data_IF_371046925714
#
_entry.id   IF_371046925714
#
_cell.length_a   1.000
_cell.length_b   1.000
_cell.length_c   1.000
_cell.angle_alpha   90.00
_cell.angle_beta   90.00
_cell.angle_gamma   90.00
#
_symmetry.space_group_name_H-M   'P 1'
#
loop_
_entity.id
_entity.type
_entity.pdbx_description
1 polymer ?
#
# COMPACT_ATOMS: atom_id res chain seq x y z
N UNK A 1 -10.93 60.34 41.12
CA UNK A 1 -11.24 59.43 41.12
C UNK A 1 -11.74 59.02 39.58
N UNK A 2 -10.72 58.42 39.19
CA UNK A 2 -10.42 58.01 37.44
C UNK A 2 -10.70 56.69 37.41
N UNK A 3 -12.06 55.91 36.90
CA UNK A 3 -12.14 54.70 36.23
C UNK A 3 -11.41 54.41 34.99
N UNK A 4 -10.59 53.44 35.15
CA UNK A 4 -9.73 52.70 34.00
C UNK A 4 -10.79 51.45 33.65
N UNK A 5 -11.10 51.65 32.31
CA UNK A 5 -11.52 50.78 31.60
C UNK A 5 -10.58 50.06 30.95
N UNK A 6 -10.90 48.34 31.25
CA UNK A 6 -10.36 46.87 31.06
C UNK A 6 -10.50 46.92 29.80
N UNK A 7 -10.13 47.48 28.32
CA UNK A 7 -10.67 46.87 27.64
C UNK A 7 -9.99 45.04 26.74
N UNK A 8 -10.55 44.52 26.97
CA UNK A 8 -10.28 42.56 27.18
C UNK A 8 -10.55 42.91 24.83
N UNK A 9 -9.23 42.34 25.04
CA UNK A 9 -9.08 41.96 23.55
C UNK A 9 -8.79 40.46 23.33
N UNK A 10 -10.20 40.11 22.59
CA UNK A 10 -10.54 38.59 22.11
C UNK A 10 -9.63 38.63 20.56
N UNK A 11 -9.06 37.82 20.65
CA UNK A 11 -8.20 37.16 19.69
C UNK A 11 -9.24 36.28 18.72
N UNK A 12 -9.64 36.67 18.05
CA UNK A 12 -10.49 35.68 17.15
C UNK A 12 -9.31 35.23 16.23
N UNK A 13 -8.97 33.78 16.48
CA UNK A 13 -8.11 32.39 15.98
C UNK A 13 -9.33 32.29 14.20
N UNK A 14 -8.88 33.20 13.55
CA UNK A 14 -9.26 32.60 12.50
C UNK A 14 -9.19 31.46 12.30
N UNK A 15 -9.90 30.24 11.65
CA UNK A 15 -9.53 29.20 10.80
C UNK A 15 -8.68 29.54 9.85
N UNK A 16 -7.38 28.91 9.58
CA UNK A 16 -6.67 29.16 8.02
C UNK A 16 -6.89 28.19 6.92
N UNK A 17 -8.36 28.68 6.62
CA UNK A 17 -9.06 28.19 4.95
C UNK A 17 -7.59 28.02 4.66
N UNK A 18 -7.74 26.73 4.21
CA UNK A 18 -5.94 26.26 3.31
C UNK A 18 -7.08 26.15 1.85
N UNK A 19 -6.25 27.72 1.25
CA UNK A 19 -7.30 27.59 -0.18
C UNK A 19 -6.44 26.65 -0.86
N UNK A 20 -6.91 25.90 -1.71
CA UNK A 20 -6.57 25.02 -2.59
C UNK A 20 -5.79 25.68 -3.97
N UNK A 21 -5.04 25.77 -3.82
CA UNK A 21 -4.17 26.12 -5.10
C UNK A 21 -5.08 25.87 -6.26
N UNK A 22 -5.63 26.21 -7.65
CA UNK A 22 -6.38 25.41 -8.29
C UNK A 22 -5.42 24.72 -9.41
N UNK A 23 -5.77 23.31 -9.50
CA UNK A 23 -4.41 22.18 -9.97
C UNK A 23 -5.08 22.30 -11.42
N UNK A 24 -4.68 22.98 -11.95
CA UNK A 24 -4.88 23.54 -13.72
C UNK A 24 -3.33 23.12 -13.77
N UNK A 25 -2.12 22.61 -13.07
CA UNK A 25 -1.35 22.41 -13.46
C UNK A 25 -0.89 20.89 -14.26
N UNK A 26 -0.85 20.94 -15.15
CA UNK A 26 -1.05 19.71 -15.83
C UNK A 26 0.41 18.72 -15.36
N UNK A 27 -0.25 17.50 -14.84
CA UNK A 27 0.56 16.12 -14.20
C UNK A 27 1.86 15.57 -14.85
N UNK A 28 2.87 15.14 -14.60
CA UNK A 28 3.79 14.56 -15.42
C UNK A 28 2.78 13.31 -15.99
N UNK A 29 2.79 12.58 -16.05
CA UNK A 29 1.78 11.50 -16.80
C UNK A 29 1.12 12.11 -17.96
N UNK A 30 -0.21 13.57 -17.82
CA UNK A 30 -0.37 13.94 -19.02
C UNK A 30 0.17 15.25 -20.09
N UNK A 31 1.04 15.38 -19.17
CA UNK A 31 2.60 16.28 -20.51
C UNK A 31 3.29 14.81 -20.82
N UNK A 32 2.91 13.69 -21.01
CA UNK A 32 3.76 13.10 -21.62
C UNK A 32 2.87 12.38 -22.22
N UNK A 33 1.71 12.39 -21.96
CA UNK A 33 0.41 12.09 -22.85
C UNK A 33 0.54 12.98 -23.90
N UNK A 34 0.37 13.99 -23.57
CA UNK A 34 -0.07 14.78 -24.93
C UNK A 34 0.97 15.00 -25.67
N UNK A 35 2.27 15.29 -25.34
CA UNK A 35 3.62 14.81 -26.22
C UNK A 35 3.88 13.77 -26.95
N UNK A 36 3.41 12.56 -26.21
CA UNK A 36 3.67 11.24 -27.21
C UNK A 36 2.14 11.47 -28.13
N UNK A 37 0.78 12.03 -28.32
CA UNK A 37 0.06 12.06 -29.07
C UNK A 37 0.12 13.71 -30.19
N UNK A 38 1.08 13.86 -29.58
CA UNK A 38 1.48 15.29 -30.58
C UNK A 38 2.70 14.68 -31.49
N UNK A 39 3.85 13.65 -31.14
CA UNK A 39 4.62 12.87 -32.10
C UNK A 39 3.93 11.68 -33.20
N UNK A 40 3.25 11.34 -32.32
CA UNK A 40 2.15 10.04 -33.07
C UNK A 40 1.60 10.80 -34.38
N UNK A 41 0.80 12.14 -34.05
CA UNK A 41 0.25 12.82 -35.34
C UNK A 41 1.24 13.25 -36.17
N UNK A 42 2.26 13.64 -35.79
CA UNK A 42 3.54 14.63 -36.90
C UNK A 42 3.81 12.83 -37.52
N UNK A 43 4.08 11.93 -37.12
CA UNK A 43 4.96 10.50 -37.63
C UNK A 43 3.88 9.38 -36.80
N UNK A 44 2.78 8.67 -37.62
CA UNK A 44 1.96 7.43 -37.13
C UNK A 44 2.65 6.44 -37.08
N UNK A 45 4.15 6.33 -37.53
CA UNK A 45 5.03 4.96 -37.98
C UNK A 45 5.75 5.47 -36.66
N UNK A 46 5.78 5.76 -36.09
CA UNK A 46 7.01 6.28 -35.05
C UNK A 46 6.86 5.03 -33.86
N UNK A 47 7.33 4.18 -33.73
CA UNK A 47 7.21 2.71 -32.81
C UNK A 47 7.46 3.69 -30.86
N UNK A 48 8.44 4.20 -31.23
CA UNK A 48 8.92 4.34 -29.44
C UNK A 48 7.47 5.43 -28.93
N UNK A 49 6.81 6.64 -29.81
CA UNK A 49 6.01 7.58 -29.32
C UNK A 49 4.86 6.58 -28.57
N UNK A 50 4.19 5.38 -29.39
CA UNK A 50 3.31 4.58 -29.21
C UNK A 50 3.63 3.79 -27.42
N UNK A 51 5.29 4.25 -27.57
CA UNK A 51 5.98 3.16 -25.71
C UNK A 51 5.55 4.11 -25.25
N UNK A 52 6.13 5.29 -25.71
CA UNK A 52 6.00 7.11 -24.49
C UNK A 52 4.52 6.63 -24.33
N UNK A 53 3.55 7.09 -25.46
CA UNK A 53 2.45 6.68 -24.89
C UNK A 53 1.81 5.67 -23.74
N UNK A 54 2.05 4.60 -23.99
CA UNK A 54 1.55 3.49 -22.74
C UNK A 54 2.51 3.50 -21.11
N UNK A 55 3.54 4.26 -21.57
CA UNK A 55 4.01 4.60 -20.31
C UNK A 55 3.86 5.64 -19.36
N UNK A 56 3.51 6.95 -20.32
CA UNK A 56 2.50 7.78 -19.61
C UNK A 56 1.14 7.26 -18.80
N UNK A 57 0.43 6.55 -19.83
CA UNK A 57 -0.96 5.87 -19.16
C UNK A 57 -0.19 5.11 -17.93
N UNK A 58 0.70 4.15 -17.91
CA UNK A 58 1.06 3.40 -17.14
C UNK A 58 1.22 4.67 -15.81
N UNK A 59 2.01 5.43 -16.02
CA UNK A 59 2.25 6.66 -14.87
C UNK A 59 0.71 7.34 -14.46
N UNK A 60 0.19 7.44 -15.14
CA UNK A 60 -1.48 7.96 -15.16
C UNK A 60 -2.20 6.86 -13.62
N UNK A 61 -2.21 5.49 -14.41
CA UNK A 61 -3.00 4.93 -12.85
C UNK A 61 -2.06 5.22 -11.78
N UNK A 62 -0.62 5.19 -11.60
CA UNK A 62 0.15 6.21 -10.52
C UNK A 62 -0.32 7.07 -10.09
N UNK A 63 -0.93 8.07 -10.47
CA UNK A 63 -1.37 9.21 -10.56
C UNK A 63 -2.69 9.53 -9.46
N UNK A 64 -3.72 8.61 -10.28
CA UNK A 64 -5.67 8.49 -10.05
C UNK A 64 -5.94 6.94 -9.38
N UNK A 65 -5.53 6.37 -9.34
CA UNK A 65 -5.76 5.05 -8.87
C UNK A 65 -6.63 4.29 -10.09
N UNK A 66 -6.70 5.06 -11.27
CA UNK A 66 -7.71 4.46 -12.53
C UNK A 66 -7.31 3.36 -13.41
N UNK A 67 -7.81 2.42 -13.06
CA UNK A 67 -7.35 1.42 -14.05
C UNK A 67 -7.65 0.99 -15.38
N UNK A 68 -8.38 1.89 -15.66
CA UNK A 68 -8.82 2.16 -16.87
C UNK A 68 -7.65 2.44 -18.16
N UNK A 69 -6.65 3.21 -17.18
CA UNK A 69 -5.77 3.61 -18.13
C UNK A 69 -4.34 2.42 -18.73
N UNK A 70 -4.63 1.20 -17.90
CA UNK A 70 -4.16 0.17 -18.17
C UNK A 70 -4.44 -0.44 -19.64
N UNK A 71 -5.93 -0.49 -19.87
CA UNK A 71 -6.44 -0.90 -21.63
C UNK A 71 -6.07 0.03 -21.76
N UNK A 72 -5.71 1.92 -22.17
CA UNK A 72 -5.06 2.65 -22.83
C UNK A 72 -3.76 2.30 -23.22
N UNK A 73 -3.26 2.04 -22.03
CA UNK A 73 -1.62 1.04 -22.24
C UNK A 73 -1.40 0.54 -23.18
N UNK A 74 -1.96 -1.03 -23.09
CA UNK A 74 -2.09 -2.18 -23.74
C UNK A 74 -2.25 -1.60 -25.43
N UNK A 75 -3.24 -0.99 -25.87
CA UNK A 75 -3.62 -0.35 -27.08
C UNK A 75 -2.20 0.15 -27.33
N UNK A 76 -1.64 0.95 -26.64
CA UNK A 76 -0.59 1.85 -27.10
C UNK A 76 0.58 0.59 -27.13
N UNK A 77 1.06 -0.54 -26.47
CA UNK A 77 2.14 -1.13 -26.57
C UNK A 77 1.22 -2.07 -27.87
N UNK A 78 0.22 -2.84 -28.04
CA UNK A 78 0.12 -3.53 -28.98
C UNK A 78 0.45 -2.63 -30.47
N UNK A 79 -0.16 -1.53 -31.08
CA UNK A 79 0.28 -0.39 -32.16
C UNK A 79 1.97 -0.31 -31.72
N UNK A 80 2.44 -0.39 -30.50
CA UNK A 80 4.23 0.06 -30.50
C UNK A 80 5.01 -1.61 -31.27
N UNK A 81 4.48 -2.37 -31.22
CA UNK A 81 4.94 -3.67 -31.31
C UNK A 81 4.62 -4.46 -32.65
N UNK A 82 3.43 -3.48 -33.15
CA UNK A 82 3.18 -4.10 -34.86
C UNK A 82 4.05 -3.58 -35.83
N UNK A 83 4.55 -1.78 -35.11
CA UNK A 83 5.47 -0.95 -36.04
C UNK A 83 6.42 -1.97 -35.65
N UNK A 84 7.32 -1.95 -34.40
CA UNK A 84 8.51 -2.59 -34.29
C UNK A 84 8.43 -3.73 -33.13
N UNK A 85 8.45 -4.89 -33.57
CA UNK A 85 8.30 -6.16 -33.15
C UNK A 85 9.75 -6.62 -32.22
N UNK A 86 10.53 -6.16 -32.09
CA UNK A 86 12.08 -6.03 -31.74
C UNK A 86 12.43 -5.38 -30.41
N UNK A 87 11.26 -3.93 -30.49
CA UNK A 87 11.47 -2.46 -29.59
C UNK A 87 11.62 -3.64 -27.95
N UNK A 88 13.13 -3.44 -27.35
CA UNK A 88 12.78 -3.74 -26.34
C UNK A 88 12.47 -2.83 -25.56
N UNK A 89 12.31 -1.37 -25.25
CA UNK A 89 11.96 -0.39 -24.49
C UNK A 89 9.97 -1.04 -24.61
N UNK A 90 9.24 -1.23 -25.18
CA UNK A 90 8.00 -1.52 -25.36
C UNK A 90 7.85 -2.59 -24.64
N UNK A 91 8.74 -4.10 -24.72
CA UNK A 91 8.91 -5.37 -23.79
C UNK A 91 8.98 -5.27 -22.73
N UNK A 92 10.19 -4.04 -21.97
CA UNK A 92 10.46 -3.54 -20.83
C UNK A 92 8.52 -2.89 -20.61
N UNK A 93 8.16 -1.97 -20.96
CA UNK A 93 7.05 -1.39 -20.61
C UNK A 93 5.79 -2.48 -20.17
N UNK A 94 5.73 -3.64 -21.41
CA UNK A 94 4.97 -4.61 -21.12
C UNK A 94 4.54 -5.24 -20.12
N UNK A 95 6.11 -5.53 -19.10
CA UNK A 95 6.24 -6.21 -18.15
C UNK A 95 5.93 -5.61 -17.12
N UNK A 96 6.07 -3.76 -17.41
CA UNK A 96 5.34 -2.98 -16.01
C UNK A 96 4.12 -3.04 -15.86
N UNK A 97 3.09 -2.88 -17.48
CA UNK A 97 1.83 -3.18 -17.41
C UNK A 97 1.69 -4.49 -16.88
N UNK A 98 2.22 -4.93 -17.17
CA UNK A 98 1.90 -6.76 -16.14
C UNK A 98 1.86 -7.01 -14.64
N UNK A 99 2.69 -6.55 -14.29
CA UNK A 99 3.47 -6.05 -12.56
C UNK A 99 1.82 -4.75 -12.12
N UNK A 100 1.74 -3.88 -12.94
CA UNK A 100 0.19 -2.86 -12.38
C UNK A 100 -0.97 -3.82 -12.74
N UNK A 101 -0.72 -4.91 -13.49
CA UNK A 101 -2.37 -5.67 -13.56
C UNK A 101 -2.09 -6.64 -12.26
N UNK A 102 -1.01 -6.77 -11.72
CA UNK A 102 -0.83 -7.58 -9.99
C UNK A 102 -0.81 -9.07 -10.73
N UNK A 103 0.19 -9.72 -12.40
CA UNK A 103 -0.12 -11.13 -12.62
C UNK A 103 1.46 -10.77 -12.52
N UNK A 104 1.76 -11.08 -11.12
CA UNK A 104 3.30 -11.21 -11.27
C UNK A 104 4.20 -12.26 -11.24
N UNK A 105 3.45 -13.63 -11.57
CA UNK A 105 4.43 -14.92 -12.17
C UNK A 105 4.63 -14.74 -13.94
N UNK A 106 2.98 -13.58 -14.47
CA UNK A 106 3.83 -13.61 -16.11
C UNK A 106 5.13 -12.59 -16.06
N UNK A 107 4.83 -11.68 -15.49
CA UNK A 107 6.03 -10.61 -14.96
C UNK A 107 7.10 -10.94 -15.11
N UNK A 108 7.13 -11.85 -13.96
CA UNK A 108 8.64 -12.43 -13.67
C UNK A 108 9.11 -13.22 -14.48
N UNK A 109 8.11 -13.93 -15.28
CA UNK A 109 8.78 -14.72 -16.25
C UNK A 109 9.08 -14.04 -17.61
N UNK A 110 8.72 -12.86 -17.96
CA UNK A 110 9.01 -11.78 -18.67
C UNK A 110 10.36 -11.01 -18.52
N UNK A 111 10.33 -10.89 -17.24
CA UNK A 111 11.43 -9.92 -16.72
C UNK A 111 12.51 -10.98 -17.09
N UNK A 112 12.48 -11.98 -16.89
CA UNK A 112 13.94 -12.93 -16.80
C UNK A 112 13.91 -13.32 -18.76
N UNK A 113 12.93 -13.27 -19.21
CA UNK A 113 13.11 -13.47 -21.00
C UNK A 113 14.16 -11.72 -21.16
N UNK A 114 13.69 -10.71 -20.49
CA UNK A 114 14.39 -9.80 -20.91
C UNK A 114 15.73 -9.48 -20.43
N UNK A 115 16.30 -9.94 -18.95
CA UNK A 115 17.33 -10.14 -18.45
C UNK A 115 18.23 -10.89 -19.15
N UNK A 116 18.21 -12.14 -19.64
CA UNK A 116 18.62 -12.82 -20.50
C UNK A 116 19.33 -12.14 -21.75
N UNK A 117 18.45 -11.32 -22.30
CA UNK A 117 18.99 -10.79 -23.23
C UNK A 117 20.21 -9.41 -23.08
N UNK A 118 19.68 -8.92 -21.88
CA UNK A 118 20.24 -7.65 -21.65
C UNK A 118 20.79 -7.53 -20.09
N UNK A 119 21.76 -8.58 -19.72
CA UNK A 119 22.33 -8.61 -18.07
C UNK A 119 22.51 -7.66 -17.80
N UNK A 120 22.63 -6.73 -18.29
CA UNK A 120 23.28 -5.09 -17.48
C UNK A 120 22.28 -4.23 -17.32
N UNK A 121 21.22 -4.53 -17.69
CA UNK A 121 19.69 -3.78 -17.52
C UNK A 121 19.73 -3.32 -16.26
N UNK A 122 19.97 -2.24 -15.78
CA UNK A 122 19.14 -1.97 -14.44
C UNK A 122 17.41 -2.02 -14.04
N UNK A 123 16.74 -1.83 -15.17
CA UNK A 123 15.51 -1.54 -14.90
C UNK A 123 14.98 -2.69 -15.61
N UNK A 124 15.68 -4.02 -15.88
CA UNK A 124 15.44 -5.20 -15.99
C UNK A 124 15.14 -5.89 -14.60
N UNK A 125 16.13 -5.26 -14.22
CA UNK A 125 16.38 -5.63 -12.42
C UNK A 125 15.22 -5.37 -11.48
N UNK A 126 15.12 -4.15 -12.24
CA UNK A 126 13.85 -3.34 -11.45
C UNK A 126 12.48 -4.22 -11.22
N UNK A 127 12.20 -4.87 -12.20
CA UNK A 127 11.05 -5.71 -12.89
C UNK A 127 10.94 -6.84 -12.24
N UNK A 128 12.28 -7.72 -12.49
CA UNK A 128 12.47 -8.79 -11.75
C UNK A 128 11.92 -8.82 -9.91
N UNK A 129 12.88 -7.36 -9.31
CA UNK A 129 12.32 -7.00 -7.63
C UNK A 129 11.21 -7.30 -7.67
N UNK A 130 10.28 -6.24 -8.76
CA UNK A 130 8.68 -5.73 -8.20
C UNK A 130 8.13 -6.92 -8.34
N UNK A 131 8.48 -8.19 -9.54
CA UNK A 131 7.35 -9.28 -9.68
C UNK A 131 8.04 -10.38 -8.46
N UNK A 132 9.05 -10.75 -8.26
CA UNK A 132 9.33 -11.15 -7.18
C UNK A 132 8.86 -10.85 -5.89
N UNK A 133 8.76 -9.03 -5.27
CA UNK A 133 8.10 -9.20 -4.27
C UNK A 133 6.48 -9.77 -3.93
N UNK A 134 6.10 -8.99 -5.41
CA UNK A 134 4.49 -9.11 -5.43
C UNK A 134 4.48 -10.81 -5.29
N UNK A 135 4.90 -11.74 -5.57
CA UNK A 135 5.20 -13.28 -5.24
C UNK A 135 5.35 -13.70 -4.11
N UNK A 136 6.14 -12.93 -3.04
CA UNK A 136 6.83 -13.24 -1.94
C UNK A 136 7.85 -14.09 -2.27
N UNK A 137 8.82 -14.28 -3.42
CA UNK A 137 9.86 -14.65 -3.53
C UNK A 137 11.00 -13.57 -3.18
N UNK A 138 11.25 -13.22 -1.89
CA UNK A 138 11.60 -12.25 -1.15
C UNK A 138 13.58 -12.11 -1.44
N UNK A 139 14.06 -13.44 -1.56
CA UNK A 139 15.57 -13.64 -1.75
C UNK A 139 15.88 -13.40 -3.39
N UNK A 140 15.15 -13.86 -4.18
CA UNK A 140 15.50 -13.01 -5.01
C UNK A 140 15.43 -11.42 -6.07
N UNK A 141 14.25 -11.12 -4.51
CA UNK A 141 13.50 -9.60 -5.13
C UNK A 141 15.05 -8.57 -4.36
N UNK A 142 15.80 -9.07 -3.19
CA UNK A 142 17.05 -8.69 -2.55
C UNK A 142 18.40 -9.24 -3.89
N UNK A 143 18.48 -10.49 -4.31
CA UNK A 143 19.62 -10.20 -5.07
C UNK A 143 19.54 -9.15 -6.09
N UNK A 144 17.87 -9.20 -7.08
CA UNK A 144 17.54 -8.38 -8.26
C UNK A 144 18.16 -6.86 -8.02
N UNK A 145 17.68 -6.38 -6.42
CA UNK A 145 17.97 -4.83 -5.68
C UNK A 145 19.37 -4.88 -5.58
N UNK A 146 20.17 -5.77 -5.04
CA UNK A 146 21.48 -5.38 -4.89
C UNK A 146 22.26 -5.36 -6.22
N UNK A 147 21.89 -6.11 -6.95
CA UNK A 147 22.61 -6.25 -8.30
C UNK A 147 22.07 -4.66 -8.75
N UNK A 148 20.99 -4.35 -8.88
CA UNK A 148 20.96 -2.55 -9.17
C UNK A 148 21.84 -1.96 -8.51
N UNK A 149 21.63 -2.11 -7.22
CA UNK A 149 23.22 -1.13 -6.58
C UNK A 149 24.40 -0.79 -6.50
N UNK A 150 24.86 -2.42 -6.51
CA UNK A 150 26.13 -2.70 -7.36
C UNK A 150 26.69 -2.07 -8.67
N UNK A 151 25.65 -2.31 -9.75
CA UNK A 151 26.32 -1.28 -11.14
C UNK A 151 25.92 -0.29 -11.11
N UNK A 152 25.03 0.33 -10.24
CA UNK A 152 25.01 2.00 -10.69
C UNK A 152 24.85 2.06 -8.74
N UNK A 153 25.58 2.61 -8.22
CA UNK A 153 25.56 3.23 -6.58
C UNK A 153 24.68 4.78 -6.63
N UNK A 154 23.40 4.64 -5.94
CA UNK A 154 22.50 5.35 -5.18
C UNK A 154 21.36 5.80 -6.74
N UNK A 155 21.26 4.72 -7.44
CA UNK A 155 20.39 4.96 -8.69
C UNK A 155 19.02 4.68 -8.14
N UNK A 156 17.56 5.95 -7.95
CA UNK A 156 16.60 5.70 -7.25
C UNK A 156 15.74 4.73 -7.35
N UNK A 157 15.54 3.80 -8.60
CA UNK A 157 14.73 2.45 -8.65
C UNK A 157 15.77 1.46 -7.96
N UNK A 158 16.75 1.20 -7.49
CA UNK A 158 17.76 0.36 -6.65
C UNK A 158 17.77 0.71 -5.13
N UNK A 159 17.37 1.84 -5.02
CA UNK A 159 17.33 2.84 -3.49
C UNK A 159 15.80 2.16 -2.92
N UNK A 160 14.62 2.49 -3.78
CA UNK A 160 13.85 2.38 -3.71
C UNK A 160 13.33 0.86 -3.42
N UNK A 161 13.83 0.26 -4.23
CA UNK A 161 13.81 -2.04 -3.89
C UNK A 161 14.16 -2.28 -2.73
N UNK A 162 15.54 -1.32 -2.17
CA UNK A 162 15.87 -1.59 -1.00
C UNK A 162 15.50 -1.04 -0.09
N UNK A 163 14.71 0.31 0.05
CA UNK A 163 13.68 0.27 0.89
C UNK A 163 12.16 -0.28 1.11
N UNK A 164 12.00 -1.04 -0.06
CA UNK A 164 10.60 -1.87 0.62
C UNK A 164 11.45 -3.35 0.93
N UNK A 165 13.15 -3.81 0.67
CA UNK A 165 13.11 -4.88 1.21
C UNK A 165 13.10 -5.01 2.48
N UNK A 166 14.08 -3.78 3.06
CA UNK A 166 14.39 -3.60 4.11
C UNK A 166 13.15 -3.07 5.22
N UNK A 167 11.84 -2.59 4.99
CA UNK A 167 10.70 -2.44 5.73
C UNK A 167 10.38 -3.53 5.60
N UNK A 168 10.21 -4.94 4.55
CA UNK A 168 9.30 -6.43 4.71
C UNK A 168 10.72 -7.22 5.75
N UNK A 169 12.07 -7.02 5.91
CA UNK A 169 12.71 -7.80 6.79
C UNK A 169 12.59 -6.76 7.94
N UNK A 170 11.83 -6.04 8.57
CA UNK A 170 11.72 -5.38 9.54
C UNK A 170 12.66 -4.33 10.14
N UNK A 171 13.62 -3.89 8.95
CA UNK A 171 14.17 -2.96 9.03
C UNK A 171 14.02 -1.27 9.36
N UNK A 172 12.71 -1.03 9.70
CA UNK A 172 12.20 0.48 9.45
C UNK A 172 13.31 1.18 9.42
N UNK A 173 14.76 1.66 9.71
CA UNK A 173 15.35 2.74 10.06
C UNK A 173 16.48 2.62 8.66
N UNK A 174 16.59 1.29 8.07
CA UNK A 174 17.55 1.10 7.16
C UNK A 174 16.11 1.45 6.02
N UNK A 175 14.86 1.36 6.04
CA UNK A 175 14.20 1.49 5.00
C UNK A 175 13.80 3.08 4.90
N UNK A 176 14.12 3.94 6.11
CA UNK A 176 14.20 5.36 5.87
C UNK A 176 15.04 5.89 5.10
N UNK A 177 16.37 5.28 5.69
CA UNK A 177 17.44 5.61 5.11
C UNK A 177 17.80 5.36 3.56
N UNK A 178 17.06 4.42 2.90
CA UNK A 178 17.02 4.49 1.22
C UNK A 178 15.99 5.24 0.78
N UNK A 179 14.51 5.02 1.61
CA UNK A 179 13.93 6.33 1.22
C UNK A 179 14.68 7.77 0.99
N UNK A 180 15.02 7.85 2.29
CA UNK A 180 15.58 9.47 2.32
C UNK A 180 16.83 9.86 0.88
N UNK A 181 17.97 8.83 0.68
CA UNK A 181 18.67 9.12 -0.23
C UNK A 181 18.03 9.08 -1.78
N UNK A 182 17.41 7.86 -2.21
CA UNK A 182 16.13 8.14 -3.06
C UNK A 182 15.50 9.36 -3.28
N UNK A 183 14.44 10.30 -2.21
CA UNK A 183 14.08 11.74 -2.13
C UNK A 183 14.96 12.29 -2.96
N UNK A 184 16.25 12.32 -2.09
CA UNK A 184 17.36 13.44 -2.70
C UNK A 184 17.85 13.09 -4.08
N UNK A 185 17.60 12.12 -4.75
CA UNK A 185 18.52 11.71 -6.17
C UNK A 185 17.41 11.96 -6.81
N UNK A 186 16.10 12.31 -6.14
CA UNK A 186 14.54 12.24 -7.57
C UNK A 186 14.65 13.37 -7.73
N UNK A 187 14.40 13.85 -9.27
CA UNK A 187 14.89 15.43 -9.51
C UNK A 187 13.07 15.81 -9.39
N UNK A 188 12.99 17.35 -8.85
CA UNK A 188 12.08 18.05 -8.46
C UNK A 188 10.69 18.28 -9.07
N UNK A 189 11.02 18.34 -10.62
CA UNK A 189 10.18 17.63 -11.44
C UNK A 189 9.03 16.80 -11.60
N UNK A 190 9.90 15.70 -11.04
CA UNK A 190 8.96 14.30 -10.91
C UNK A 190 8.79 14.61 -9.37
N UNK A 191 7.46 15.30 -9.26
CA UNK A 191 6.55 15.20 -8.59
C UNK A 191 5.45 14.31 -7.74
N UNK A 192 5.16 13.57 -8.62
CA UNK A 192 4.50 12.17 -8.17
C UNK A 192 5.25 11.02 -7.77
N UNK A 193 6.29 10.78 -7.99
CA UNK A 193 7.59 10.22 -7.25
C UNK A 193 8.31 10.94 -5.97
N UNK A 194 8.19 11.71 -5.81
CA UNK A 194 8.49 12.31 -4.75
C UNK A 194 7.60 12.35 -3.76
N UNK A 195 5.96 12.44 -4.27
CA UNK A 195 5.31 12.40 -3.32
C UNK A 195 4.72 10.92 -2.98
N UNK A 196 5.13 9.97 -3.31
CA UNK A 196 5.53 8.50 -3.77
C UNK A 196 6.14 7.98 -2.25
N UNK A 197 7.23 9.06 -2.65
CA UNK A 197 8.46 8.33 -1.56
C UNK A 197 8.28 9.29 0.09
N UNK A 198 7.75 10.06 -0.21
CA UNK A 198 7.28 11.09 0.88
C UNK A 198 5.91 10.22 1.97
N UNK A 199 4.83 9.70 0.96
CA UNK A 199 4.00 8.50 1.78
C UNK A 199 4.67 7.56 1.97
N UNK A 200 5.36 6.62 1.57
CA UNK A 200 6.26 5.20 2.26
C UNK A 200 6.88 5.57 3.31
N UNK A 201 7.79 6.75 3.50
CA UNK A 201 8.36 7.21 4.44
C UNK A 201 7.04 7.52 5.80
N UNK A 202 5.93 8.29 5.09
CA UNK A 202 4.72 8.66 6.29
C UNK A 202 4.24 7.16 7.32
N UNK A 203 3.80 6.28 6.27
CA UNK A 203 3.85 5.07 6.27
C UNK A 203 4.36 3.82 7.62
N UNK A 204 5.73 4.30 7.30
CA UNK A 204 7.01 3.86 7.96
C UNK A 204 6.82 4.52 9.34
N UNK A 205 6.71 5.70 9.70
CA UNK A 205 6.74 6.31 11.10
C UNK A 205 4.76 6.33 11.41
N UNK A 206 3.94 6.09 10.16
CA UNK A 206 2.51 6.05 11.23
C UNK A 206 2.92 4.24 11.69
N UNK A 207 3.63 3.30 11.05
CA UNK A 207 3.24 1.71 11.48
C UNK A 207 4.26 1.90 13.14
N UNK A 208 5.10 2.47 13.47
CA UNK A 208 5.75 2.68 14.18
C UNK A 208 5.47 3.62 15.89
N UNK A 209 4.46 4.32 15.34
CA UNK A 209 3.37 5.16 16.05
C UNK A 209 3.71 6.31 16.01
N UNK A 210 4.90 6.63 15.77
CA UNK A 210 5.17 8.23 15.34
C UNK A 210 3.97 9.10 14.43
N UNK A 211 3.05 9.37 15.19
CA UNK A 211 1.98 10.16 14.48
C UNK A 211 1.85 11.22 13.81
N UNK A 212 3.00 11.74 14.54
CA UNK A 212 3.29 13.62 14.20
C UNK A 212 4.38 13.64 12.95
N UNK A 213 5.25 12.73 13.14
CA UNK A 213 6.46 12.61 12.10
C UNK A 213 5.58 11.97 10.32
N UNK A 214 4.49 11.56 11.06
CA UNK A 214 3.96 10.95 9.79
C UNK A 214 3.03 11.60 8.96
N UNK A 215 2.51 12.54 10.05
CA UNK A 215 1.46 14.06 9.39
C UNK A 215 2.41 14.65 8.58
N UNK A 216 3.42 15.45 9.56
CA UNK A 216 4.77 16.07 8.33
C UNK A 216 4.80 15.96 7.21
N UNK A 217 5.12 14.80 7.07
CA UNK A 217 6.05 13.62 6.00
C UNK A 217 4.12 13.88 4.63
N UNK A 218 3.26 13.30 5.42
CA UNK A 218 1.74 13.65 4.24
C UNK A 218 1.80 14.88 3.86
N UNK A 219 2.02 15.80 4.96
CA UNK A 219 1.70 17.58 4.12
C UNK A 219 2.71 17.64 2.91
N UNK A 220 4.01 17.38 3.08
CA UNK A 220 5.04 17.43 2.13
C UNK A 220 4.90 16.48 1.42
N UNK A 221 3.90 15.36 1.31
CA UNK A 221 3.44 14.61 0.00
C UNK A 221 2.44 15.67 -0.61
N UNK A 222 1.80 16.08 -0.08
CA UNK A 222 0.64 16.50 -0.74
C UNK A 222 0.74 17.92 -1.60
N UNK A 223 1.74 18.84 -0.81
CA UNK A 223 2.87 19.74 -1.20
C UNK A 223 3.32 19.68 -2.79
N UNK A 224 3.40 18.52 -2.78
CA UNK A 224 4.26 17.67 -3.78
C UNK A 224 3.68 17.60 -4.66
N UNK A 225 2.49 16.92 -4.53
CA UNK A 225 1.58 16.24 -5.80
C UNK A 225 0.12 16.47 -5.28
N UNK A 226 -0.32 17.72 -5.00
CA UNK A 226 -1.85 17.73 -4.44
C UNK A 226 -2.56 16.37 -5.26
N UNK A 227 -3.81 16.30 -4.31
CA UNK A 227 -5.05 15.08 -4.29
C UNK A 227 -4.30 13.82 -4.98
N UNK A 228 -2.47 13.30 -4.13
CA UNK A 228 -2.33 12.05 -4.21
C UNK A 228 -2.89 11.59 -3.55
N UNK A 229 -3.34 10.33 -3.97
CA UNK A 229 -5.00 9.21 -3.48
C UNK A 229 -4.15 8.19 -2.30
N UNK A 230 -2.47 8.01 -3.09
CA UNK A 230 -1.94 7.52 -1.72
C UNK A 230 -1.35 8.10 -0.21
N UNK A 231 -1.26 9.09 -0.74
CA UNK A 231 -1.34 10.97 0.85
C UNK A 231 -2.29 10.96 0.98
N UNK A 232 -3.63 10.80 0.71
CA UNK A 232 -4.88 11.34 1.22
C UNK A 232 -5.42 10.05 2.06
N UNK A 233 -5.41 9.10 1.63
CA UNK A 233 -5.40 7.56 2.20
C UNK A 233 -4.51 7.35 3.43
N UNK A 234 -3.34 8.43 3.46
CA UNK A 234 -2.69 7.83 4.71
C UNK A 234 -2.88 8.94 5.42
N UNK A 235 -3.26 10.25 4.73
CA UNK A 235 -3.82 10.98 5.65
C UNK A 235 -5.12 10.82 6.45
N UNK A 236 -6.19 10.16 6.15
CA UNK A 236 -7.01 9.95 6.80
C UNK A 236 -6.58 8.61 7.77
N UNK A 237 -5.67 7.58 7.61
CA UNK A 237 -5.35 6.66 8.50
C UNK A 237 -4.68 7.78 9.71
N UNK A 238 -3.92 8.64 9.78
CA UNK A 238 -3.21 9.72 10.37
C UNK A 238 -4.50 10.25 11.16
N UNK A 239 -5.31 10.79 10.55
CA UNK A 239 -6.45 11.43 11.48
C UNK A 239 -7.09 10.23 12.15
N UNK A 240 -7.20 9.21 11.52
CA UNK A 240 -7.91 7.73 12.39
C UNK A 240 -7.05 7.56 13.91
N UNK A 241 -5.89 7.64 13.56
CA UNK A 241 -4.82 7.44 15.01
C UNK A 241 -5.13 8.56 15.87
N UNK A 242 -5.40 9.86 15.27
CA UNK A 242 -5.63 11.25 16.11
C UNK A 242 -7.15 11.41 16.60
N UNK A 243 -7.62 9.96 16.70
CA UNK A 243 -9.33 9.91 16.76
C UNK A 243 -10.31 11.21 15.86
N UNK A 244 -9.76 11.70 14.84
CA UNK A 244 -10.33 13.12 14.10
C UNK A 244 -11.28 11.59 12.88
N UNK A 245 -12.26 11.18 13.49
CA UNK A 245 -13.16 10.17 12.19
C UNK A 245 -13.81 10.99 11.22
N UNK A 246 -14.64 12.25 12.03
CA UNK A 246 -14.86 13.03 10.70
C UNK A 246 -14.10 13.58 9.69
N UNK A 247 -12.49 14.41 10.21
CA UNK A 247 -11.73 14.64 9.29
C UNK A 247 -11.39 13.69 8.31
N UNK A 248 -11.14 12.15 8.68
CA UNK A 248 -10.63 11.09 8.15
C UNK A 248 -12.01 11.13 6.47
N UNK A 249 -13.35 10.93 7.14
CA UNK A 249 -14.09 10.85 6.72
C UNK A 249 -14.45 11.49 5.69
N UNK A 250 -14.13 12.68 5.43
CA UNK A 250 -14.08 13.78 4.39
C UNK A 250 -13.14 13.60 3.48
N UNK A 251 -11.19 13.32 3.83
CA UNK A 251 -10.67 13.31 3.05
C UNK A 251 -11.06 12.00 2.36
N UNK A 252 -11.95 10.91 2.93
CA UNK A 252 -11.59 9.48 2.15
C UNK A 252 -12.81 9.64 1.18
N UNK A 253 -14.02 10.70 1.62
CA UNK A 253 -15.12 10.99 0.59
C UNK A 253 -14.54 11.41 -0.92
N UNK A 254 -13.55 12.59 -0.54
CA UNK A 254 -12.81 13.60 -1.67
C UNK A 254 -12.12 12.47 -2.43
N UNK A 255 -11.36 11.72 -2.00
CA UNK A 255 -10.36 10.76 -2.78
C UNK A 255 -11.22 9.73 -3.22
N UNK A 256 -12.36 9.49 -2.54
CA UNK A 256 -13.26 8.58 -3.58
C UNK A 256 -14.16 8.92 -4.30
N UNK A 257 -14.03 9.97 -4.84
CA UNK A 257 -14.44 10.85 -5.89
C UNK A 257 -13.82 10.90 -6.86
N UNK A 258 -12.23 11.20 -6.50
CA UNK A 258 -11.29 11.52 -7.26
C UNK A 258 -10.72 9.92 -8.25
N UNK A 259 -10.51 8.86 -7.46
CA UNK A 259 -10.32 7.94 -7.35
C UNK A 259 -10.60 6.40 -7.28
N UNK A 260 -11.85 5.70 -7.72
CA UNK A 260 -12.82 5.17 -6.64
C UNK A 260 -11.93 3.91 -6.98
N UNK A 261 -12.18 3.14 -6.37
CA UNK A 261 -11.85 1.65 -6.18
C UNK A 261 -12.14 1.30 -4.74
N UNK A 262 -12.10 -0.73 -5.01
CA UNK A 262 -13.04 -1.43 -4.23
C UNK A 262 -12.15 -0.55 -2.70
N UNK A 263 -10.96 -0.98 -2.30
CA UNK A 263 -9.97 -0.29 -1.28
C UNK A 263 -10.57 0.85 -0.96
N UNK A 264 -10.53 2.08 -1.44
CA UNK A 264 -10.93 3.23 -0.81
C UNK A 264 -12.32 3.26 -0.77
N UNK A 265 -13.48 2.62 -1.43
CA UNK A 265 -14.99 2.36 -0.77
C UNK A 265 -14.42 1.89 0.91
N UNK A 266 -13.78 0.39 0.84
CA UNK A 266 -13.59 -0.29 1.80
C UNK A 266 -13.18 0.40 3.03
N UNK A 267 -12.08 1.57 2.86
CA UNK A 267 -11.39 2.68 3.75
C UNK A 267 -12.53 3.46 4.26
N UNK A 268 -12.81 4.45 2.94
CA UNK A 268 -14.58 5.17 3.32
C UNK A 268 -15.69 4.29 4.46
N UNK A 269 -16.07 3.65 4.04
CA UNK A 269 -16.96 2.49 4.76
C UNK A 269 -16.27 2.48 6.51
N UNK A 270 -15.21 2.00 6.81
CA UNK A 270 -14.63 2.19 7.93
C UNK A 270 -14.54 3.28 8.56
N UNK A 271 -14.25 4.78 7.87
CA UNK A 271 -14.25 5.46 8.63
C UNK A 271 -15.74 6.62 8.97
N UNK A 272 -16.74 6.02 7.72
CA UNK A 272 -18.31 6.24 8.04
C UNK A 272 -18.13 5.43 9.36
N UNK A 273 -18.26 4.46 9.64
CA UNK A 273 -18.01 3.41 11.08
C UNK A 273 -17.94 4.29 11.61
N UNK A 274 -16.40 4.22 12.01
CA UNK A 274 -15.97 5.47 13.35
C UNK A 274 -16.67 6.56 13.41
N UNK A 275 -17.13 7.39 12.28
CA UNK A 275 -17.78 8.61 12.43
C UNK A 275 -19.08 8.23 13.00
N UNK A 276 -19.51 7.22 13.16
CA UNK A 276 -21.11 6.57 13.85
C UNK A 276 -22.36 7.36 12.36
N UNK A 277 -21.50 7.37 11.39
CA UNK A 277 -22.69 7.35 10.28
C UNK A 277 -23.20 5.85 9.46
N UNK A 278 -23.53 5.55 10.28
CA UNK A 278 -23.94 4.34 10.38
C UNK A 278 -24.79 3.39 8.83
N UNK A 279 -25.94 4.36 8.29
CA UNK A 279 -26.67 3.64 7.73
C UNK A 279 -25.75 4.26 5.86
N UNK A 280 -24.83 5.11 5.89
CA UNK A 280 -23.63 5.67 4.84
C UNK A 280 -22.31 4.69 4.56
N UNK A 281 -21.93 3.73 6.43
CA UNK A 281 -21.04 3.11 6.12
C UNK A 281 -21.73 1.71 5.56
N UNK A 282 -22.94 1.30 6.29
CA UNK A 282 -23.61 -0.16 5.25
C UNK A 282 -23.77 0.02 3.97
N UNK A 283 -24.12 0.94 3.42
CA UNK A 283 -24.02 1.51 1.64
C UNK A 283 -22.92 1.49 1.15
N UNK A 284 -21.77 1.82 1.66
CA UNK A 284 -19.92 1.83 1.40
C UNK A 284 -19.58 0.73 1.20
N UNK A 285 -19.64 -0.44 2.58
CA UNK A 285 -19.43 -1.77 2.43
C UNK A 285 -20.01 -2.66 1.14
N UNK A 286 -21.37 -2.10 0.90
CA UNK A 286 -22.58 -2.86 0.15
C UNK A 286 -21.58 -2.52 -1.20
N UNK A 287 -21.36 -1.14 -1.74
CA UNK A 287 -20.52 -1.29 -2.68
C UNK A 287 -18.96 -1.66 -3.15
N UNK A 288 -18.42 -1.80 -2.03
CA UNK A 288 -16.99 -2.23 -1.61
C UNK A 288 -17.42 -3.66 -2.17
N UNK A 289 -18.31 -4.54 -1.34
CA UNK A 289 -18.23 -6.34 -1.74
C UNK A 289 -18.82 -6.03 -3.03
N UNK A 290 -19.55 -5.56 -3.87
CA UNK A 290 -19.98 -5.44 -4.93
C UNK A 290 -19.04 -5.72 -6.23
N UNK A 291 -18.08 -4.34 -5.79
CA UNK A 291 -17.20 -4.50 -6.85
C UNK A 291 -16.01 -5.32 -6.65
N UNK A 292 -15.45 -5.87 -5.67
CA UNK A 292 -14.45 -7.04 -5.31
C UNK A 292 -14.90 -8.44 -5.34
N UNK A 293 -16.30 -8.63 -5.00
CA UNK A 293 -16.78 -9.93 -5.97
C UNK A 293 -17.05 -10.01 -7.28
N UNK A 294 -17.16 -8.98 -7.65
CA UNK A 294 -17.03 -9.09 -9.45
C UNK A 294 -15.11 -9.24 -9.96
N UNK A 295 -14.24 -9.12 -8.60
CA UNK A 295 -12.71 -9.01 -9.62
C UNK A 295 -12.24 -10.54 -8.83
N UNK A 296 -12.94 -10.94 -8.18
CA UNK A 296 -12.73 -12.40 -7.15
C UNK A 296 -11.01 -13.21 -8.22
N UNK A 297 -11.47 -13.60 -9.77
CA UNK A 297 -10.59 -14.39 -10.30
C UNK A 297 -9.45 -13.72 -11.16
N UNK A 298 -9.76 -12.16 -10.78
CA UNK A 298 -9.03 -11.20 -12.18
C UNK A 298 -7.45 -11.22 -11.00
N UNK A 299 -6.75 -10.89 -11.73
CA UNK A 299 -5.24 -10.33 -10.96
C UNK A 299 -5.67 -9.38 -10.24
N UNK A 300 -5.85 -8.24 -10.96
CA UNK A 300 -6.13 -7.20 -10.38
C UNK A 300 -7.41 -7.46 -9.70
N UNK A 301 -6.93 -7.97 -8.53
CA UNK A 301 -8.29 -7.70 -7.17
C UNK A 301 -8.15 -7.55 -6.29
N UNK A 302 -9.35 -6.83 -5.60
CA UNK A 302 -9.61 -6.46 -4.05
C UNK A 302 -9.26 -7.42 -3.08
N UNK A 303 -9.20 -8.87 -3.21
CA UNK A 303 -9.08 -10.19 -2.29
C UNK A 303 -8.42 -10.01 -0.87
N UNK A 304 -7.68 -9.31 -0.87
CA UNK A 304 -7.17 -9.14 1.00
C UNK A 304 -7.99 -8.13 1.77
N UNK A 305 -8.40 -7.58 1.08
CA UNK A 305 -9.41 -6.56 1.61
C UNK A 305 -11.03 -7.56 1.69
N UNK A 306 -11.28 -8.04 0.99
CA UNK A 306 -12.47 -8.78 1.04
C UNK A 306 -12.89 -10.11 1.49
N UNK A 307 -11.29 -10.09 2.33
CA UNK A 307 -11.10 -11.45 3.36
C UNK A 307 -11.23 -10.68 4.75
N UNK A 308 -10.67 -9.77 4.82
CA UNK A 308 -10.38 -8.80 5.98
C UNK A 308 -11.67 -8.22 6.40
N UNK A 309 -13.09 -7.89 5.24
CA UNK A 309 -14.09 -7.38 5.58
C UNK A 309 -15.27 -8.87 5.79
N UNK A 310 -14.62 -9.59 5.22
CA UNK A 310 -15.80 -11.47 5.92
C UNK A 310 -15.21 -11.79 7.31
N UNK A 311 -14.04 -11.55 6.95
CA UNK A 311 -13.58 -11.65 8.69
C UNK A 311 -14.38 -11.12 9.64
N UNK A 312 -14.20 -9.73 9.50
CA UNK A 312 -15.30 -9.13 10.75
C UNK A 312 -16.14 -8.58 10.38
N UNK A 313 -17.02 -7.29 9.37
CA UNK A 313 -18.10 -6.84 9.29
C UNK A 313 -18.98 -8.30 8.91
N UNK A 314 -18.64 -8.55 7.69
CA UNK A 314 -19.40 -9.74 6.73
C UNK A 314 -19.55 -10.89 7.59
N UNK A 315 -19.23 -11.25 8.71
CA UNK A 315 -19.27 -12.67 9.68
C UNK A 315 -19.30 -13.79 8.78
N UNK A 316 -18.29 -14.08 7.68
CA UNK A 316 -18.46 -15.02 6.63
C UNK A 316 -17.31 -15.80 6.26
N UNK A 317 -16.73 -16.57 7.81
CA UNK A 317 -15.74 -16.99 7.59
C UNK A 317 -15.22 -18.05 6.45
N UNK A 318 -16.29 -18.84 6.49
CA UNK A 318 -16.41 -19.84 4.60
C UNK A 318 -15.75 -19.35 3.95
N UNK A 319 -16.23 -17.88 3.67
CA UNK A 319 -16.25 -17.25 2.10
C UNK A 319 -14.92 -16.49 2.19
N UNK A 320 -14.71 -15.72 3.23
CA UNK A 320 -12.75 -15.47 3.70
C UNK A 320 -11.85 -16.57 3.31
N UNK A 321 -12.20 -17.80 3.74
CA UNK A 321 -11.08 -18.73 4.10
C UNK A 321 -11.35 -19.26 2.47
N UNK A 322 -12.49 -19.32 1.53
CA UNK A 322 -12.90 -19.67 0.16
C UNK A 322 -11.48 -18.45 -1.09
N UNK A 323 -11.72 -17.20 -0.47
CA UNK A 323 -11.03 -16.15 -1.27
C UNK A 323 -9.61 -16.16 -0.94
N UNK A 324 -9.62 -16.28 0.11
CA UNK A 324 -8.18 -16.75 0.73
C UNK A 324 -7.10 -17.88 0.47
N UNK A 325 -7.94 -18.89 0.10
CA UNK A 325 -7.41 -19.81 -1.17
C UNK A 325 -7.07 -19.76 -2.44
N UNK A 326 -8.03 -18.73 -2.87
CA UNK A 326 -7.63 -18.69 -4.33
C UNK A 326 -6.82 -17.60 -4.48
N UNK A 327 -6.22 -16.88 -3.62
CA UNK A 327 -5.18 -15.51 -3.70
C UNK A 327 -3.72 -16.47 -3.09
N UNK A 328 -3.76 -17.05 -2.22
CA UNK A 328 -2.89 -18.03 -1.79
C UNK A 328 -1.93 -18.79 -2.88
N UNK A 329 -2.82 -19.48 -4.02
CA UNK A 329 -2.00 -19.82 -4.81
C UNK A 329 -1.45 -19.06 -6.03
N UNK A 330 -2.14 -17.65 -6.17
CA UNK A 330 -1.36 -17.04 -6.98
C UNK A 330 -0.30 -15.77 -6.35
N UNK A 331 0.07 -16.05 -4.85
CA UNK A 331 1.25 -15.11 -4.35
C UNK A 331 1.12 -15.45 -3.32
N UNK A 332 1.83 -15.70 -2.65
CA UNK A 332 2.50 -15.62 -1.23
C UNK A 332 3.39 -14.56 -0.14
N UNK A 333 3.00 -13.25 -0.52
CA UNK A 333 3.99 -12.24 0.10
C UNK A 333 3.11 -12.06 1.45
N UNK A 334 4.12 -11.37 2.28
CA UNK A 334 3.82 -11.49 3.66
C UNK A 334 2.31 -11.22 3.85
N UNK A 335 1.52 -10.05 3.34
CA UNK A 335 -0.16 -9.77 3.53
C UNK A 335 -0.94 -10.86 3.28
N UNK A 336 -0.64 -11.38 1.99
CA UNK A 336 -1.56 -12.76 1.67
C UNK A 336 -1.44 -13.69 2.37
N UNK A 337 -0.13 -14.03 3.38
CA UNK A 337 -0.32 -15.25 3.95
C UNK A 337 -0.67 -14.50 5.50
N UNK A 338 -0.62 -13.48 6.03
CA UNK A 338 -1.29 -12.98 6.89
C UNK A 338 -2.79 -13.45 6.91
N UNK A 339 -3.24 -13.04 6.13
CA UNK A 339 -4.89 -12.82 5.45
C UNK A 339 -5.28 -14.16 5.25
N UNK A 340 -4.51 -15.37 5.16
CA UNK A 340 -5.02 -16.68 4.99
C UNK A 340 -4.35 -17.35 6.24
N UNK A 341 -3.96 -16.87 7.40
CA UNK A 341 -3.74 -17.51 8.45
C UNK A 341 -4.87 -16.82 9.06
N UNK A 342 -5.46 -15.83 9.01
CA UNK A 342 -6.42 -15.18 9.70
C UNK A 342 -7.78 -15.91 9.28
N UNK A 343 -7.75 -16.32 8.03
CA UNK A 343 -9.25 -16.97 7.43
C UNK A 343 -9.09 -18.68 8.01
N UNK A 344 -7.96 -18.75 7.75
CA UNK A 344 -7.49 -20.37 8.39
C UNK A 344 -8.03 -20.66 10.54
N UNK A 345 -7.61 -19.44 11.10
CA UNK A 345 -7.88 -19.30 12.51
C UNK A 345 -9.75 -18.59 12.88
N UNK A 346 -10.28 -18.05 11.75
CA UNK A 346 -11.36 -18.04 11.75
C UNK A 346 -12.44 -19.24 11.57
N UNK A 347 -11.84 -20.21 10.40
CA UNK A 347 -12.63 -20.92 10.58
C UNK A 347 -12.04 -22.36 11.34
N UNK A 348 -11.39 -22.32 12.43
CA UNK A 348 -11.31 -22.94 13.32
C UNK A 348 -9.89 -23.99 12.84
N UNK A 349 -9.20 -23.79 12.08
CA UNK A 349 -7.91 -24.67 11.73
C UNK A 349 -6.89 -24.07 11.72
N UNK A 350 -6.65 -23.91 13.04
CA UNK A 350 -5.56 -23.18 13.71
C UNK A 350 -3.88 -24.20 13.65
N UNK A 351 -3.88 -24.81 13.05
CA UNK A 351 -2.27 -25.91 12.96
C UNK A 351 -2.22 -25.15 11.93
N UNK A 352 -2.81 -25.27 10.58
CA UNK A 352 -2.42 -24.57 9.18
C UNK A 352 -2.39 -23.06 9.34
N UNK A 353 -3.31 -22.22 10.00
CA UNK A 353 -3.09 -21.03 10.45
C UNK A 353 -1.81 -20.87 11.13
N UNK A 354 -1.45 -21.34 12.08
CA UNK A 354 0.18 -21.03 12.65
C UNK A 354 1.63 -21.81 11.88
N UNK A 355 1.25 -22.27 10.76
CA UNK A 355 2.07 -22.91 9.78
C UNK A 355 2.45 -21.06 8.46
N UNK A 356 0.88 -20.84 7.94
CA UNK A 356 0.90 -19.57 7.25
C UNK A 356 1.58 -18.37 8.01
N UNK A 357 0.81 -18.10 9.63
CA UNK A 357 1.19 -16.47 10.17
C UNK A 357 2.74 -17.01 10.56
N UNK A 358 3.54 -18.10 10.67
CA UNK A 358 4.89 -18.53 11.00
C UNK A 358 5.85 -18.43 9.59
N UNK A 359 5.53 -18.54 8.63
CA UNK A 359 5.83 -18.04 7.19
C UNK A 359 6.21 -16.71 7.09
N UNK A 360 4.86 -15.47 7.04
CA UNK A 360 5.09 -14.50 7.40
C UNK A 360 5.95 -13.95 7.70
N UNK A 361 5.76 -14.27 9.35
CA UNK A 361 6.88 -13.63 10.17
C UNK A 361 8.45 -14.16 9.88
N UNK A 362 8.82 -14.94 9.58
CA UNK A 362 9.61 -15.85 9.19
C UNK A 362 10.26 -14.52 8.25
N UNK A 363 10.03 -13.91 7.24
CA UNK A 363 10.49 -12.92 6.22
C UNK A 363 11.14 -11.65 7.39
N UNK A 364 10.70 -11.57 8.52
CA UNK A 364 10.94 -10.41 9.28
C UNK A 364 10.40 -9.51 9.40
N UNK A 365 8.94 -9.24 9.17
CA UNK A 365 8.40 -8.12 9.15
C UNK A 365 7.67 -8.12 10.69
N UNK A 366 7.31 -6.65 10.83
CA UNK A 366 6.88 -6.06 12.40
C UNK A 366 6.09 -5.22 12.02
N UNK A 367 4.90 -5.81 12.30
CA UNK A 367 3.35 -5.64 12.23
C UNK A 367 2.70 -6.32 13.31
N UNK A 368 2.03 -4.83 14.01
CA UNK A 368 1.21 -5.10 14.84
C UNK A 368 0.02 -6.08 14.84
N UNK A 369 -0.46 -6.09 13.69
CA UNK A 369 -1.77 -6.82 13.45
C UNK A 369 -1.12 -8.38 13.19
N UNK A 370 0.14 -8.49 12.71
CA UNK A 370 0.73 -10.00 12.43
C UNK A 370 1.07 -10.94 13.46
N UNK A 371 1.92 -10.01 14.59
CA UNK A 371 1.44 -10.56 15.74
C UNK A 371 0.87 -10.57 16.75
N UNK A 372 -0.62 -10.09 16.62
CA UNK A 372 -1.99 -10.39 16.61
C UNK A 372 -2.46 -11.43 16.64
N UNK A 373 -2.79 -11.67 15.25
CA UNK A 373 -2.77 -12.83 14.28
C UNK A 373 -1.76 -13.97 15.33
N UNK A 374 -0.59 -14.14 14.92
CA UNK A 374 -0.25 -15.14 15.40
C UNK A 374 -0.27 -15.22 16.99
N UNK A 375 -0.34 -14.20 17.86
CA UNK A 375 -0.75 -14.62 19.10
C UNK A 375 -2.18 -15.30 19.73
N UNK A 376 -2.87 -14.88 18.63
CA UNK A 376 -4.53 -15.98 18.90
C UNK A 376 -4.23 -17.02 18.38
N UNK A 377 -3.38 -17.23 17.25
CA UNK A 377 -3.18 -18.34 16.67
C UNK A 377 -2.55 -19.33 17.96
N UNK A 378 -1.93 -18.80 18.72
CA UNK A 378 -1.07 -19.69 19.62
C UNK A 378 -1.64 -20.08 20.80
N UNK A 379 -2.88 -19.21 21.52
CA UNK A 379 -3.67 -19.12 22.53
C UNK A 379 -4.38 -20.37 22.37
N UNK A 380 -5.39 -20.64 20.77
CA UNK A 380 -6.09 -21.55 20.48
C UNK A 380 -5.40 -22.63 20.73
N UNK A 381 -3.99 -23.02 20.37
CA UNK A 381 -3.21 -24.16 20.78
C UNK A 381 -2.37 -24.11 21.49
N UNK A 382 -3.22 -23.69 23.04
CA UNK A 382 -2.71 -23.76 24.52
C UNK A 382 -1.39 -23.36 24.31
N UNK A 383 -0.33 -23.25 23.08
CA UNK A 383 0.64 -22.40 23.77
C UNK A 383 0.84 -20.67 24.15
N UNK A 384 0.41 -20.97 25.55
CA UNK A 384 0.54 -19.65 26.12
C UNK A 384 2.01 -18.99 26.46
N UNK A 385 2.77 -19.44 26.18
CA UNK A 385 4.44 -18.69 26.18
C UNK A 385 4.47 -17.93 25.00
N UNK A 386 4.29 -18.68 23.98
CA UNK A 386 4.24 -18.09 22.50
C UNK A 386 3.03 -17.05 22.12
N UNK A 387 1.90 -17.26 22.55
CA UNK A 387 1.21 -16.30 22.50
C UNK A 387 1.36 -15.20 23.40
N UNK A 388 1.75 -14.78 24.42
CA UNK A 388 2.57 -14.36 25.49
C UNK A 388 3.19 -13.10 24.71
N UNK A 389 4.11 -13.66 23.89
CA UNK A 389 4.86 -13.25 23.43
C UNK A 389 4.55 -12.42 21.96
N UNK A 390 3.90 -12.83 21.59
CA UNK A 390 3.00 -12.48 20.29
C UNK A 390 2.28 -11.22 20.59
N UNK A 391 1.53 -11.35 21.52
CA UNK A 391 0.93 -9.80 22.11
C UNK A 391 1.89 -8.85 22.29
N UNK A 392 3.02 -9.28 23.56
CA UNK A 392 3.61 -8.31 23.51
C UNK A 392 4.51 -7.66 22.60
N UNK A 393 4.86 -8.50 21.30
CA UNK A 393 5.09 -7.78 20.28
C UNK A 393 4.55 -6.73 19.44
N UNK A 394 3.27 -7.64 19.01
CA UNK A 394 1.92 -6.56 18.66
C UNK A 394 1.89 -5.29 19.78
N UNK A 395 1.69 -5.17 21.03
CA UNK A 395 2.10 -3.84 21.78
C UNK A 395 3.14 -3.18 21.30
N UNK A 396 4.46 -3.51 20.99
CA UNK A 396 5.72 -2.92 20.77
C UNK A 396 6.02 -2.51 19.74
N UNK A 397 5.37 -3.62 18.35
CA UNK A 397 5.50 -2.56 17.35
C UNK A 397 4.35 -1.27 17.21
N UNK A 398 2.82 -1.32 17.75
CA UNK A 398 2.36 -0.29 17.63
C UNK A 398 2.00 -0.39 18.66
N UNK A 399 1.63 0.30 19.82
CA UNK A 399 0.91 0.34 21.20
C UNK A 399 -0.23 1.24 20.84
N UNK A 400 -0.61 2.06 19.85
CA UNK A 400 -2.16 2.46 19.40
C UNK A 400 -2.42 2.08 18.17
N UNK A 401 -1.91 0.82 17.46
CA UNK A 401 -2.35 -0.53 16.87
C UNK A 401 -4.49 -0.24 16.68
N UNK A 402 -5.17 -0.85 15.64
CA UNK A 402 -6.56 -1.41 16.01
C UNK A 402 -6.52 -2.49 16.91
N UNK A 403 -5.24 -3.16 16.68
CA UNK A 403 -5.36 -4.43 17.43
C UNK A 403 -5.04 -4.13 19.07
N UNK A 404 -4.32 -2.90 19.49
CA UNK A 404 -3.43 -3.23 21.05
C UNK A 404 -4.62 -3.43 21.91
N UNK A 405 -5.93 -2.97 22.02
CA UNK A 405 -7.11 -2.96 23.13
C UNK A 405 -7.19 -4.48 23.76
N UNK A 406 -7.37 -5.11 22.08
CA UNK A 406 -7.73 -6.94 22.08
C UNK A 406 -6.71 -7.42 22.14
N UNK A 407 -5.20 -6.98 22.53
CA UNK A 407 -3.98 -8.19 22.70
C UNK A 407 -3.75 -7.37 24.31
N UNK A 408 -3.71 -6.18 24.76
CA UNK A 408 -3.80 -6.13 26.36
C UNK A 408 -4.97 -7.45 26.61
N UNK A 409 -5.97 -7.23 26.87
CA UNK A 409 -6.56 -7.86 26.99
C UNK A 409 -6.85 -9.81 26.77
N UNK A 410 -6.22 -9.87 25.93
CA UNK A 410 -5.74 -11.28 25.44
C UNK A 410 -4.35 -11.75 26.90
N UNK A 411 -3.68 -10.62 26.98
CA UNK A 411 -2.40 -10.74 27.88
C UNK A 411 -3.09 -10.85 29.31
N UNK A 412 -4.18 -10.07 29.73
CA UNK A 412 -4.91 -10.40 30.91
C UNK A 412 -5.41 -12.03 31.45
N UNK A 413 -6.03 -12.28 30.36
CA UNK A 413 -6.19 -13.56 30.04
C UNK A 413 -5.67 -14.55 29.99
N UNK A 414 -4.15 -14.19 29.36
CA UNK A 414 -3.54 -15.35 29.90
C UNK A 414 -2.77 -15.45 31.17
N UNK A 415 -2.52 -14.05 32.01
CA UNK A 415 -1.98 -13.80 33.32
C UNK A 415 -1.89 -15.52 34.46
N UNK A 416 -1.98 -15.83 34.54
CA UNK A 416 -1.84 -16.77 36.15
C UNK A 416 -2.41 -16.05 37.02
N UNK A 417 -3.84 -16.73 36.96
CA UNK A 417 -4.81 -16.44 38.46
C UNK A 417 -3.68 -16.62 39.53
N UNK A 418 -3.60 -14.58 40.17
CA UNK A 418 -2.62 -14.77 41.21
C UNK A 418 -2.99 -15.43 42.27
N UNK A 419 -1.82 -16.46 43.28
CA UNK A 419 -2.59 -17.04 44.04
C UNK A 419 -2.76 -16.33 45.51
N UNK A 420 -3.51 -15.12 44.92
CA UNK A 420 -3.95 -14.18 46.35
C UNK A 420 -5.30 -14.96 46.69
N UNK A 421 -5.35 -15.77 47.04
CA UNK A 421 -6.77 -16.00 47.45
C UNK A 421 -7.12 -17.07 47.91
N UNK A 422 -5.85 -17.34 49.66
CA UNK A 422 -5.65 -18.05 50.61
C UNK A 422 -6.62 -17.43 51.66
N UNK A 423 -7.49 -17.70 52.56
CA UNK A 423 -8.12 -16.82 53.36
C UNK A 423 -7.34 -17.28 55.09
#
# INVERSE_FOLDING_TARGET
>A
MKSVSLAILAMFLAPTLYAQAPSNATTPAQQKIAWALAVIKENPNRSQAYNDLALGYIRRVRETSDIRYYDQAETALQKCLQIGPDNFEAQKTRVMLTIGRKDFAKALEMAHGLNRKTPDDVLVYGLVADAAIGLGNYKEAEEAAQWMLDIRPGNVPGLLQGARLRRLFGDAEGAMDFYSQAYQQTPPTQTEDLAWILTHMADLQLSAGNVDGADKLIHSALEKFPNYYLALESQAHIMMAQHQAIEAMKVLRERNQNSPSPESWYALAKALEGSGQTAESVAAFAEFERIARSQIDSSENANPALVQYYLGRGQNSAEALRIARIEIVRRQDVSTLDAYAWALYSAGQYRDAQKAIARALAVGVREAAFYYHAGAIAAQLDDRASATRYFDESLKANPSSEWAGAAREALEKLRPASADSRP
#
